data_IF_672487714453
#
_entry.id   IF_672487714453
#
_cell.length_a   1.000
_cell.length_b   1.000
_cell.length_c   1.000
_cell.angle_alpha   90.00
_cell.angle_beta   90.00
_cell.angle_gamma   90.00
#
_symmetry.space_group_name_H-M   'P 1'
#
loop_
_entity.id
_entity.type
_entity.pdbx_description
1 polymer ?
#
# COMPACT_ATOMS: atom_id res chain seq x y z
N UNK A 1 -75.73 1.22 15.82
CA UNK A 1 -75.75 2.39 15.52
C UNK A 1 -74.11 2.86 15.73
N UNK A 2 -73.45 3.08 14.37
CA UNK A 2 -72.37 3.61 13.62
C UNK A 2 -71.87 4.91 14.23
N UNK A 3 -70.61 5.34 14.02
CA UNK A 3 -70.14 6.22 13.72
C UNK A 3 -68.72 6.74 14.94
N UNK A 4 -67.80 7.17 14.51
CA UNK A 4 -66.80 8.18 13.45
C UNK A 4 -65.75 7.45 13.29
N UNK A 5 -65.04 7.72 12.07
CA UNK A 5 -63.84 7.52 11.25
C UNK A 5 -63.26 8.71 11.65
N UNK A 6 -61.77 9.18 11.80
CA UNK A 6 -60.86 10.07 11.26
C UNK A 6 -58.89 8.94 10.69
N UNK A 7 -59.04 8.98 10.09
CA UNK A 7 -57.49 8.58 9.61
C UNK A 7 -56.90 10.20 9.77
N UNK A 8 -55.40 10.16 10.94
CA UNK A 8 -54.11 10.32 9.39
C UNK A 8 -52.50 10.29 10.50
N UNK A 9 -52.09 9.59 9.35
CA UNK A 9 -50.70 10.25 9.53
C UNK A 9 -49.30 10.33 10.45
N UNK A 10 -48.83 9.84 10.27
CA UNK A 10 -46.97 9.80 11.60
C UNK A 10 -46.38 9.50 11.23
N UNK A 11 -45.61 8.57 10.00
CA UNK A 11 -44.70 7.73 9.48
C UNK A 11 -43.69 8.23 10.29
N UNK A 12 -42.93 8.32 11.48
CA UNK A 12 -41.33 8.33 11.44
C UNK A 12 -40.32 7.00 11.84
N UNK A 13 -39.70 7.78 10.61
CA UNK A 13 -38.60 6.32 9.42
C UNK A 13 -37.45 6.75 10.16
N UNK A 14 -37.60 5.57 10.78
CA UNK A 14 -35.74 4.93 11.41
C UNK A 14 -35.02 5.80 10.18
N UNK A 15 -34.00 6.20 10.87
CA UNK A 15 -33.05 6.63 10.63
C UNK A 15 -31.48 5.92 10.34
N UNK A 16 -31.43 4.93 9.63
CA UNK A 16 -30.90 3.93 8.87
C UNK A 16 -29.10 4.82 8.57
N UNK A 17 -28.71 5.43 9.30
CA UNK A 17 -26.89 5.84 9.12
C UNK A 17 -26.62 4.29 9.16
N UNK A 18 -26.53 4.28 7.30
CA UNK A 18 -25.36 3.13 6.60
C UNK A 18 -25.00 4.16 6.01
N UNK A 19 -23.47 5.07 6.56
CA UNK A 19 -22.92 5.88 5.16
C UNK A 19 -21.66 5.34 4.73
N UNK A 20 -21.54 3.70 5.46
CA UNK A 20 -19.81 3.13 4.77
C UNK A 20 -20.11 2.47 4.37
N UNK A 21 -20.40 2.67 2.92
CA UNK A 21 -20.10 1.14 1.72
C UNK A 21 -18.89 0.68 2.01
N UNK A 22 -19.02 -0.66 2.37
CA UNK A 22 -17.62 -1.28 2.91
C UNK A 22 -16.78 -1.55 1.66
N UNK A 23 -15.77 -1.14 1.01
CA UNK A 23 -14.57 -1.63 0.52
C UNK A 23 -14.66 -2.93 -0.05
N UNK A 24 -15.16 -3.40 -0.74
CA UNK A 24 -14.84 -5.24 -1.04
C UNK A 24 -13.59 -5.18 -1.27
N UNK A 25 -12.16 -4.99 -1.11
CA UNK A 25 -10.48 -5.19 -1.61
C UNK A 25 -10.84 -7.09 -0.63
N UNK A 26 -10.67 -7.52 -2.07
CA UNK A 26 -10.44 -8.99 -1.79
C UNK A 26 -9.52 -8.89 -0.81
N UNK A 27 -9.78 -9.63 0.57
CA UNK A 27 -8.86 -10.28 1.23
C UNK A 27 -7.97 -11.24 1.21
N UNK A 28 -6.58 -10.79 0.97
CA UNK A 28 -5.35 -11.67 0.89
C UNK A 28 -5.30 -12.31 2.27
N UNK A 29 -5.31 -13.46 2.89
CA UNK A 29 -4.55 -13.91 4.20
C UNK A 29 -3.41 -13.56 4.39
N UNK A 30 -2.91 -12.02 5.18
CA UNK A 30 -1.39 -12.22 5.44
C UNK A 30 -1.57 -13.14 6.86
N UNK A 31 -0.11 -14.18 6.41
CA UNK A 31 0.12 -14.89 7.67
C UNK A 31 -0.10 -14.58 8.82
N UNK A 32 1.18 -13.16 9.11
CA UNK A 32 1.43 -12.05 10.20
C UNK A 32 1.00 -10.61 10.48
N UNK A 33 -0.06 -10.46 11.08
CA UNK A 33 -0.57 -9.08 11.41
C UNK A 33 0.52 -8.33 12.18
N UNK A 34 1.09 -7.48 11.18
CA UNK A 34 2.48 -6.84 11.33
C UNK A 34 1.92 -5.32 11.54
N UNK A 35 2.63 -4.79 12.22
CA UNK A 35 1.86 -3.60 13.00
C UNK A 35 2.81 -2.60 12.85
N UNK A 36 2.39 -0.99 12.74
CA UNK A 36 3.15 0.12 11.99
C UNK A 36 2.60 0.81 10.94
N UNK A 37 3.71 1.21 10.34
CA UNK A 37 3.63 2.23 9.17
C UNK A 37 4.14 0.58 7.91
N UNK A 38 5.55 0.27 8.07
CA UNK A 38 6.21 -0.83 7.63
C UNK A 38 5.29 -2.03 7.22
N UNK A 39 4.81 -2.51 8.24
CA UNK A 39 3.49 -3.42 8.38
C UNK A 39 2.27 -3.36 7.19
N UNK A 40 1.57 -2.21 7.67
CA UNK A 40 0.45 -1.74 6.69
C UNK A 40 1.38 -1.91 5.56
N UNK A 41 2.16 -1.24 4.61
CA UNK A 41 2.97 -1.25 3.39
C UNK A 41 3.43 -2.85 3.30
N UNK A 42 3.89 -3.26 3.75
CA UNK A 42 4.21 -4.53 3.76
C UNK A 42 3.36 -5.87 2.64
N UNK A 43 1.81 -5.83 3.99
CA UNK A 43 0.82 -6.08 3.90
C UNK A 43 -0.04 -5.89 2.41
N UNK A 44 0.10 -4.62 2.06
CA UNK A 44 -0.38 -4.01 0.70
C UNK A 44 0.17 -4.98 -0.34
N UNK A 45 1.54 -4.53 -0.13
CA UNK A 45 2.24 -5.24 -1.61
C UNK A 45 2.11 -6.59 -1.36
N UNK A 46 2.24 -7.59 -0.08
CA UNK A 46 1.65 -8.91 -0.49
C UNK A 46 0.44 -8.92 -0.70
N UNK A 47 -0.35 -8.80 -0.56
CA UNK A 47 -2.00 -8.46 -1.13
C UNK A 47 -1.80 -8.32 -2.53
N UNK A 48 -0.92 -7.25 -3.54
CA UNK A 48 -0.89 -6.95 -4.92
C UNK A 48 -0.24 -7.42 -5.42
N UNK A 49 1.17 -8.50 -4.64
CA UNK A 49 2.09 -9.13 -5.48
C UNK A 49 1.06 -10.55 -5.86
N UNK A 50 0.35 -11.30 -4.20
CA UNK A 50 -0.54 -12.24 -4.50
C UNK A 50 -1.22 -12.43 -5.57
N UNK A 51 -2.13 -11.13 -5.70
CA UNK A 51 -3.33 -10.72 -6.89
C UNK A 51 -2.86 -11.04 -8.47
N UNK A 52 -1.42 -10.79 -8.58
CA UNK A 52 -0.96 -10.69 -9.85
C UNK A 52 0.15 -12.26 -9.90
N UNK A 53 0.01 -13.20 -9.15
CA UNK A 53 0.75 -14.07 -8.95
C UNK A 53 2.43 -14.10 -8.75
N UNK A 54 3.02 -12.69 -8.84
CA UNK A 54 3.91 -12.21 -9.15
C UNK A 54 4.79 -12.01 -7.64
N UNK A 55 4.83 -12.80 -6.54
CA UNK A 55 5.27 -13.25 -5.03
C UNK A 55 7.08 -13.33 -5.13
N UNK A 56 7.06 -14.70 -6.09
CA UNK A 56 8.57 -14.73 -5.90
C UNK A 56 9.68 -13.75 -7.23
N UNK A 57 8.90 -12.76 -7.78
CA UNK A 57 9.58 -11.49 -8.79
C UNK A 57 9.63 -10.40 -7.91
N UNK A 58 8.99 -10.09 -7.13
CA UNK A 58 9.10 -9.05 -6.23
C UNK A 58 10.12 -9.43 -4.87
N UNK A 59 9.48 -10.65 -4.64
CA UNK A 59 10.76 -10.76 -3.58
C UNK A 59 12.29 -10.83 -4.25
N UNK A 60 12.59 -10.80 -5.28
CA UNK A 60 14.16 -11.22 -5.71
C UNK A 60 14.16 -9.55 -6.11
N UNK A 61 13.12 -8.74 -6.96
CA UNK A 61 13.43 -7.58 -6.84
C UNK A 61 13.69 -6.23 -5.51
N UNK A 62 12.95 -6.52 -4.26
CA UNK A 62 13.15 -6.30 -3.40
C UNK A 62 14.59 -6.70 -2.80
N UNK A 63 15.18 -7.79 -2.82
CA UNK A 63 16.33 -7.94 -2.44
C UNK A 63 17.74 -7.50 -3.18
N UNK A 64 17.15 -7.08 -4.93
CA UNK A 64 18.29 -6.28 -5.55
C UNK A 64 17.91 -5.13 -5.16
N UNK A 65 16.80 -4.02 -4.66
CA UNK A 65 16.77 -3.09 -4.34
C UNK A 65 17.64 -2.73 -2.91
N UNK A 66 17.56 -3.76 -1.85
CA UNK A 66 17.87 -3.88 -0.82
C UNK A 66 19.43 -3.84 -0.85
N UNK A 67 20.11 -4.08 -1.85
CA UNK A 67 21.48 -4.54 -1.95
C UNK A 67 22.12 -3.63 -2.69
N UNK A 68 21.31 -2.25 -3.58
CA UNK A 68 21.69 -1.75 -4.36
C UNK A 68 21.84 -0.35 -3.56
N UNK A 69 20.68 0.04 -2.37
CA UNK A 69 20.46 0.51 -1.32
C UNK A 69 21.98 0.91 -0.63
N UNK A 70 22.27 -0.30 -0.25
CA UNK A 70 23.39 -0.74 0.78
C UNK A 70 24.92 -0.65 -0.07
N UNK A 71 24.74 -0.83 -1.53
CA UNK A 71 26.00 -0.40 -2.09
C UNK A 71 26.45 0.68 -2.90
N UNK A 72 25.26 1.46 -2.73
CA UNK A 72 25.36 2.76 -3.59
C UNK A 72 25.08 3.83 -2.22
N UNK A 73 25.80 4.61 -1.83
CA UNK A 73 25.40 5.46 -0.77
C UNK A 73 24.83 6.52 -1.70
N UNK A 74 24.86 7.37 -2.49
CA UNK A 74 23.84 8.23 -3.54
C UNK A 74 22.42 7.90 -3.45
N UNK A 75 22.26 6.20 -3.86
CA UNK A 75 21.02 5.84 -3.77
C UNK A 75 19.97 6.39 -2.36
N UNK A 76 21.20 5.28 -1.37
CA UNK A 76 21.00 6.06 0.28
C UNK A 76 20.35 7.35 0.48
N UNK A 77 21.33 8.35 0.22
CA UNK A 77 20.84 9.76 0.45
C UNK A 77 19.74 10.39 -0.76
N UNK A 78 19.55 9.71 -1.56
CA UNK A 78 18.88 10.37 -2.42
C UNK A 78 17.14 9.54 -1.68
N UNK A 79 17.01 8.27 -1.41
CA UNK A 79 15.80 8.20 -0.54
C UNK A 79 15.64 8.54 1.12
N UNK A 80 16.60 8.81 2.08
CA UNK A 80 16.79 9.59 3.34
C UNK A 80 16.26 11.73 2.50
N UNK A 81 16.72 11.94 1.39
CA UNK A 81 16.28 13.15 1.30
C UNK A 81 15.31 13.94 1.00
N UNK A 82 14.50 14.40 2.11
CA UNK A 82 13.19 15.50 2.50
C UNK A 82 12.86 16.52 1.22
N UNK A 83 14.13 17.27 1.13
CA UNK A 83 14.17 18.59 0.47
C UNK A 83 13.70 18.20 -1.18
N UNK A 84 13.73 17.04 -1.31
CA UNK A 84 13.44 16.69 -3.19
C UNK A 84 11.99 16.86 -3.50
N UNK A 85 11.47 17.73 -4.05
CA UNK A 85 10.28 18.01 -4.86
C UNK A 85 9.54 16.02 -4.96
N UNK A 86 8.37 16.22 -5.26
CA UNK A 86 7.68 14.53 -5.55
C UNK A 86 8.04 14.20 -6.98
N UNK A 87 8.20 15.59 -8.10
CA UNK A 87 8.47 14.88 -9.47
C UNK A 87 9.62 14.38 -9.36
N UNK A 88 10.97 15.49 -8.80
CA UNK A 88 12.33 14.55 -8.68
C UNK A 88 12.38 13.35 -7.95
N UNK A 89 11.39 13.28 -7.17
CA UNK A 89 11.78 11.70 -6.32
C UNK A 89 11.06 10.53 -7.49
N UNK A 90 9.89 10.99 -7.87
CA UNK A 90 9.45 10.26 -8.80
C UNK A 90 10.22 9.63 -10.15
N UNK A 91 10.96 10.85 -9.89
CA UNK A 91 11.77 10.13 -11.71
C UNK A 91 13.55 9.69 -11.37
N UNK A 92 13.68 9.83 -10.04
CA UNK A 92 14.64 9.45 -9.84
C UNK A 92 14.21 7.67 -9.32
N UNK A 93 13.13 7.25 -8.59
CA UNK A 93 13.24 5.91 -8.91
C UNK A 93 12.64 5.68 -9.73
N UNK A 94 12.17 6.42 -10.97
CA UNK A 94 12.10 5.23 -12.57
C UNK A 94 13.26 5.20 -12.58
N UNK A 95 14.46 6.16 -13.04
CA UNK A 95 15.49 5.40 -13.40
C UNK A 95 16.19 4.42 -12.53
N UNK A 96 16.19 4.42 -11.38
CA UNK A 96 16.76 3.54 -10.46
C UNK A 96 15.82 1.94 -10.73
N UNK A 97 14.57 1.97 -11.00
CA UNK A 97 13.69 0.94 -11.54
C UNK A 97 13.83 0.70 -12.77
N UNK A 98 14.91 1.32 -13.66
CA UNK A 98 14.58 1.01 -15.42
C UNK A 98 16.04 0.74 -15.45
N UNK A 99 16.79 0.90 -14.60
CA UNK A 99 18.28 0.13 -14.47
C UNK A 99 18.33 -1.32 -14.01
N UNK A 100 17.14 -1.39 -13.36
CA UNK A 100 17.47 -2.77 -13.01
C UNK A 100 16.51 -4.16 -13.49
N UNK A 101 14.99 -3.45 -14.08
CA UNK A 101 14.34 -4.26 -15.03
C UNK A 101 13.55 -4.76 -13.79
N UNK A 102 13.14 -4.17 -12.75
CA UNK A 102 12.09 -4.86 -11.67
C UNK A 102 10.90 -4.41 -12.47
N UNK A 103 9.90 -5.59 -11.64
CA UNK A 103 8.87 -5.86 -11.76
C UNK A 103 7.87 -4.61 -12.11
N UNK A 104 6.70 -4.11 -12.85
CA UNK A 104 5.65 -2.99 -12.36
C UNK A 104 5.27 -3.16 -10.98
N UNK A 105 4.90 -4.65 -10.83
CA UNK A 105 4.34 -4.39 -8.85
C UNK A 105 5.37 -3.66 -8.09
N UNK A 106 6.57 -3.89 -8.13
CA UNK A 106 7.76 -3.27 -7.60
C UNK A 106 7.95 -1.63 -7.58
N UNK A 107 7.69 -1.48 -9.24
CA UNK A 107 7.88 -0.11 -9.45
C UNK A 107 6.46 0.38 -9.38
N UNK A 108 5.59 -0.13 -8.91
CA UNK A 108 4.25 0.70 -8.46
C UNK A 108 4.69 1.54 -7.27
N UNK A 109 4.72 -0.19 -6.58
CA UNK A 109 4.93 0.51 -5.22
C UNK A 109 6.16 1.38 -4.54
N UNK A 110 7.31 1.34 -5.49
CA UNK A 110 8.49 2.80 -5.24
C UNK A 110 7.80 3.99 -5.53
N UNK A 111 7.22 4.28 -6.77
CA UNK A 111 6.31 5.05 -6.65
C UNK A 111 5.48 5.72 -5.56
N UNK A 112 4.07 4.61 -5.12
CA UNK A 112 3.49 5.43 -3.90
C UNK A 112 4.70 5.69 -3.03
N UNK A 113 5.73 5.21 -2.48
CA UNK A 113 6.29 5.37 -1.28
C UNK A 113 7.41 6.80 -1.91
N UNK A 114 7.20 7.33 -3.03
CA UNK A 114 7.93 8.24 -3.57
C UNK A 114 6.71 9.29 -3.09
N UNK A 115 5.58 9.02 -3.62
CA UNK A 115 4.39 10.18 -3.52
C UNK A 115 4.60 10.08 -1.90
N UNK A 116 4.40 9.49 -1.14
CA UNK A 116 4.03 9.20 0.18
C UNK A 116 5.17 10.03 1.12
N UNK A 117 6.24 10.12 0.67
CA UNK A 117 7.61 10.62 1.51
C UNK A 117 8.21 9.49 2.44
N UNK A 118 8.14 8.26 2.10
CA UNK A 118 8.27 7.07 2.69
C UNK A 118 9.55 6.19 2.36
N UNK A 119 9.83 6.57 1.67
CA UNK A 119 11.59 6.37 0.37
C UNK A 119 12.69 5.65 1.73
N UNK A 120 12.63 6.54 2.51
CA UNK A 120 13.48 6.18 3.98
C UNK A 120 13.09 5.07 4.52
N UNK A 121 11.83 4.66 4.62
CA UNK A 121 11.28 3.47 5.16
C UNK A 121 11.37 1.91 4.45
N UNK A 122 11.65 2.04 3.21
CA UNK A 122 11.77 1.23 2.44
C UNK A 122 12.79 -0.02 3.23
N UNK A 123 14.40 0.06 3.39
CA UNK A 123 14.68 -1.08 4.36
C UNK A 123 14.06 -2.18 5.32
N UNK A 124 13.06 -1.16 6.14
CA UNK A 124 12.06 -1.55 7.06
C UNK A 124 10.90 -2.14 6.48
N UNK A 125 10.39 -1.82 5.21
CA UNK A 125 9.22 -2.69 4.67
C UNK A 125 10.26 -3.59 4.07
N UNK A 126 10.98 -4.01 3.49
CA UNK A 126 12.22 -5.16 2.83
C UNK A 126 11.77 -6.39 4.01
N UNK A 127 12.15 -5.55 5.14
CA UNK A 127 12.28 -6.58 6.14
C UNK A 127 11.26 -7.11 6.74
N UNK A 128 9.97 -6.59 6.77
CA UNK A 128 8.51 -6.65 7.05
C UNK A 128 7.67 -7.42 6.02
N UNK A 129 8.04 -7.31 5.27
CA UNK A 129 8.03 -8.30 4.03
C UNK A 129 8.60 -9.41 3.63
N UNK A 130 9.77 -9.45 4.38
CA UNK A 130 10.63 -10.77 4.51
C UNK A 130 10.17 -11.55 5.60
N UNK A 131 9.59 -10.95 6.43
CA UNK A 131 8.92 -11.70 8.13
C UNK A 131 7.84 -12.18 7.57
N UNK A 132 6.89 -11.60 6.74
CA UNK A 132 5.54 -12.61 6.11
C UNK A 132 5.50 -13.45 5.46
N UNK A 133 6.72 -14.01 4.49
CA UNK A 133 7.28 -14.32 3.78
C UNK A 133 7.59 -15.69 4.07
N UNK A 134 8.53 -15.19 5.28
CA UNK A 134 9.49 -16.39 6.10
C UNK A 134 8.43 -17.88 7.42
#
# INVERSE_FOLDING_TARGET
MSTIARATSGLVRQGSRTYATAATGSSVSVPLALHGIEGRYATALFTAAAKKNTLPQVEADLKKLQTLVTKEAKVRQFLENPILGKHARREGVDVITQGQQVNAVTKNFLQVLAENSRLAETPKIIQAYQSLMA
#
